data_IF_455510459871
#
_entry.id   IF_455510459871
#
_cell.length_a   1.000
_cell.length_b   1.000
_cell.length_c   1.000
_cell.angle_alpha   90.00
_cell.angle_beta   90.00
_cell.angle_gamma   90.00
#
_symmetry.space_group_name_H-M   'P 1'
#
loop_
_entity.id
_entity.type
_entity.pdbx_description
1 polymer ?
#
# COMPACT_ATOMS: atom_id res chain seq x y z
N UNK A 1 5.73 7.14 -6.84
CA UNK A 1 4.08 6.60 -6.83
C UNK A 1 3.61 5.96 -8.07
N UNK A 2 2.93 4.94 -8.09
CA UNK A 2 2.54 4.15 -9.43
C UNK A 2 1.02 4.07 -9.26
N UNK A 3 0.14 3.81 -10.50
CA UNK A 3 -1.22 3.78 -10.15
C UNK A 3 -1.47 3.21 -11.37
N UNK A 4 -2.56 1.99 -11.22
CA UNK A 4 -3.52 1.61 -12.34
C UNK A 4 -3.57 2.10 -13.56
N UNK A 5 -3.78 1.67 -14.75
CA UNK A 5 -4.42 2.94 -15.95
C UNK A 5 -5.45 1.99 -16.46
N UNK A 6 -5.92 0.43 -15.95
CA UNK A 6 -7.01 -0.13 -16.00
C UNK A 6 -7.70 -0.73 -15.26
N UNK A 7 -8.95 -1.88 -15.55
CA UNK A 7 -10.12 -2.42 -14.55
C UNK A 7 -9.85 -3.74 -14.31
N UNK A 8 -8.40 -4.59 -15.09
CA UNK A 8 -7.77 -5.58 -14.86
C UNK A 8 -6.83 -5.43 -13.62
N UNK A 9 -6.29 -4.16 -13.25
CA UNK A 9 -4.93 -3.29 -12.91
C UNK A 9 -3.78 -4.28 -13.36
N UNK A 10 -3.94 -4.45 -14.41
CA UNK A 10 -2.28 -4.84 -15.17
C UNK A 10 -1.56 -3.65 -16.12
N UNK A 11 -1.71 -2.55 -16.46
CA UNK A 11 -1.23 -1.77 -16.44
C UNK A 11 -1.10 -0.68 -15.41
N UNK A 12 0.17 0.20 -14.86
CA UNK A 12 1.01 0.93 -14.23
C UNK A 12 1.04 1.85 -14.86
N UNK A 13 0.97 3.66 -14.34
CA UNK A 13 1.68 4.29 -14.56
C UNK A 13 3.14 4.85 -13.57
N UNK A 14 4.05 5.62 -13.92
CA UNK A 14 5.03 5.68 -12.92
C UNK A 14 4.69 7.74 -12.72
N UNK A 15 5.18 8.35 -11.54
CA UNK A 15 5.36 9.32 -11.43
C UNK A 15 6.32 8.95 -9.92
N UNK A 16 7.76 10.16 -10.35
CA UNK A 16 8.23 9.89 -9.05
C UNK A 16 9.33 11.56 -9.29
N UNK A 17 9.19 11.90 -7.93
CA UNK A 17 10.07 13.09 -7.51
C UNK A 17 11.69 12.71 -6.65
N UNK A 18 12.16 14.01 -6.84
CA UNK A 18 13.31 14.07 -5.52
C UNK A 18 12.99 14.73 -4.81
N UNK A 19 13.37 14.39 -3.29
CA UNK A 19 13.04 14.95 -1.86
C UNK A 19 14.12 15.18 -1.46
N UNK A 20 13.78 15.45 0.11
CA UNK A 20 15.63 15.96 0.94
C UNK A 20 15.73 14.88 1.60
N UNK A 21 16.59 15.07 1.78
CA UNK A 21 17.73 13.48 2.20
C UNK A 21 16.60 13.03 3.68
N UNK A 22 16.69 11.64 3.84
CA UNK A 22 15.82 11.09 4.86
C UNK A 22 14.55 11.21 5.43
N UNK A 23 14.41 12.47 4.49
CA UNK A 23 12.53 12.58 4.61
C UNK A 23 11.65 11.10 4.04
N UNK A 24 11.02 10.75 5.09
CA UNK A 24 10.06 9.61 4.55
C UNK A 24 8.86 10.28 3.71
N UNK A 25 8.39 10.99 4.72
CA UNK A 25 6.99 11.54 3.65
C UNK A 25 7.30 12.06 2.74
N UNK A 26 6.03 11.85 1.38
CA UNK A 26 6.58 12.00 0.20
C UNK A 26 5.79 13.64 0.19
N UNK A 27 6.66 14.05 -0.31
CA UNK A 27 6.45 15.91 -0.13
C UNK A 27 5.49 16.64 -1.20
N UNK A 28 5.46 15.76 -2.60
CA UNK A 28 5.36 15.92 -3.65
C UNK A 28 3.43 14.90 -4.10
N UNK A 29 3.25 14.65 -3.06
CA UNK A 29 2.41 13.05 -3.03
C UNK A 29 1.29 13.72 -3.89
N UNK A 30 0.37 14.96 -3.77
CA UNK A 30 -0.47 15.75 -4.10
C UNK A 30 -0.36 15.81 -5.70
N UNK A 31 0.30 16.54 -6.00
CA UNK A 31 1.11 16.39 -7.14
C UNK A 31 1.13 15.33 -8.48
N UNK A 32 1.50 14.15 -7.81
CA UNK A 32 1.93 13.13 -8.22
C UNK A 32 0.45 11.75 -8.24
N UNK A 33 -0.16 11.82 -7.25
CA UNK A 33 -1.99 11.55 -7.08
C UNK A 33 -2.25 12.16 -8.36
N UNK A 34 -2.42 13.61 -8.24
CA UNK A 34 -2.92 14.44 -9.40
C UNK A 34 -2.87 14.08 -11.05
N UNK A 35 -1.29 13.52 -11.01
CA UNK A 35 -1.16 13.29 -12.07
C UNK A 35 -1.79 11.49 -12.90
N UNK A 36 -1.88 10.52 -11.69
CA UNK A 36 -2.29 9.30 -11.72
C UNK A 36 -3.49 9.71 -12.53
N UNK A 37 -4.47 10.19 -11.46
CA UNK A 37 -6.06 10.47 -11.36
C UNK A 37 -6.31 10.58 -13.10
N UNK A 38 -5.65 11.71 -13.53
CA UNK A 38 -5.34 12.42 -14.96
C UNK A 38 -5.40 11.48 -15.84
N UNK A 39 -4.29 10.15 -15.88
CA UNK A 39 -4.36 8.93 -16.78
C UNK A 39 -4.92 8.22 -16.92
N UNK A 40 -5.11 7.88 -14.97
CA UNK A 40 -6.60 6.97 -15.39
C UNK A 40 -7.41 6.97 -15.69
N UNK A 41 -8.27 8.59 -15.88
CA UNK A 41 -9.53 9.01 -16.69
C UNK A 41 -9.30 8.76 -18.01
N UNK A 42 -7.74 9.49 -18.66
CA UNK A 42 -7.58 9.33 -20.30
C UNK A 42 -7.54 7.98 -20.62
N UNK A 43 -6.98 6.88 -19.98
CA UNK A 43 -6.84 5.60 -20.32
C UNK A 43 -8.76 4.77 -20.32
N UNK A 44 -9.18 5.22 -19.18
CA UNK A 44 -10.51 4.40 -18.79
C UNK A 44 -11.60 5.39 -18.78
N UNK A 45 -11.71 6.84 -19.25
CA UNK A 45 -13.02 7.38 -19.49
C UNK A 45 -13.73 7.28 -18.02
N UNK A 46 -12.92 6.85 -17.10
CA UNK A 46 -13.78 6.52 -15.55
C UNK A 46 -13.39 7.40 -14.41
N UNK A 47 -13.87 7.98 -13.59
CA UNK A 47 -13.09 8.79 -12.58
C UNK A 47 -13.28 7.03 -11.56
N UNK A 48 -12.29 7.24 -10.49
CA UNK A 48 -12.32 6.08 -9.54
C UNK A 48 -12.97 6.18 -8.31
N UNK A 49 -14.19 5.86 -8.10
CA UNK A 49 -14.93 6.24 -6.54
C UNK A 49 -14.26 5.60 -5.57
N UNK A 50 -13.24 5.29 -5.87
CA UNK A 50 -11.73 4.13 -4.33
C UNK A 50 -10.55 4.19 -4.71
N UNK A 51 -9.76 5.01 -3.78
CA UNK A 51 -8.45 4.90 -4.30
C UNK A 51 -8.07 3.82 -3.11
N UNK A 52 -7.12 2.91 -3.46
CA UNK A 52 -6.98 2.20 -2.55
C UNK A 52 -5.13 2.42 -2.88
N UNK A 53 -4.55 3.09 -1.49
CA UNK A 53 -2.92 3.57 -1.36
C UNK A 53 -2.25 2.40 -0.38
N UNK A 54 -1.06 1.91 -1.36
CA UNK A 54 -0.39 0.95 -0.42
C UNK A 54 0.69 1.17 -0.24
N UNK A 55 1.66 1.75 1.18
CA UNK A 55 2.53 2.74 1.45
C UNK A 55 3.27 1.76 1.96
N UNK A 56 4.47 1.36 1.14
CA UNK A 56 5.83 0.52 1.92
C UNK A 56 6.92 1.59 2.21
N UNK A 57 7.72 0.62 3.25
CA UNK A 57 8.61 1.85 3.69
C UNK A 57 8.64 2.67 5.06
N UNK A 58 7.16 2.59 5.56
CA UNK A 58 6.92 3.29 6.67
C UNK A 58 7.56 2.70 8.09
N UNK A 59 7.96 3.14 8.98
CA UNK A 59 8.32 2.58 10.68
C UNK A 59 7.34 2.99 11.16
N UNK A 60 6.61 2.18 12.49
CA UNK A 60 5.34 2.01 13.33
C UNK A 60 5.82 3.46 13.79
N UNK A 61 6.85 4.26 14.53
CA UNK A 61 6.46 5.38 15.20
C UNK A 61 6.23 6.17 13.92
N UNK A 62 6.57 6.46 13.14
CA UNK A 62 6.16 7.13 11.98
C UNK A 62 4.45 7.30 11.50
N UNK A 63 3.69 6.36 11.49
CA UNK A 63 2.49 6.03 11.06
C UNK A 63 1.25 7.10 10.68
N UNK A 64 1.62 7.73 12.25
CA UNK A 64 0.35 8.87 12.65
C UNK A 64 0.76 9.73 11.69
N UNK A 65 1.96 10.16 11.44
CA UNK A 65 2.55 11.20 11.01
C UNK A 65 2.37 11.33 9.51
N UNK A 66 2.91 10.13 8.71
CA UNK A 66 2.86 9.77 7.20
C UNK A 66 1.42 9.98 6.99
N UNK A 67 0.40 8.88 7.85
CA UNK A 67 -0.84 9.15 7.45
C UNK A 67 -1.61 10.87 7.25
N UNK A 68 -1.21 11.54 8.41
CA UNK A 68 -1.76 13.03 8.50
C UNK A 68 -1.62 13.54 7.15
N UNK A 69 -0.28 13.15 6.40
CA UNK A 69 0.50 13.98 6.08
C UNK A 69 -0.14 13.19 4.33
N UNK A 70 0.29 12.01 4.05
CA UNK A 70 -0.22 11.35 2.61
C UNK A 70 -1.55 11.53 2.42
N UNK A 71 -2.57 11.25 3.66
CA UNK A 71 -3.93 11.36 3.40
C UNK A 71 -4.29 12.58 3.14
N UNK A 72 -3.87 13.72 3.25
CA UNK A 72 -4.56 15.16 3.29
C UNK A 72 -4.03 15.51 1.96
N UNK A 73 -2.30 15.07 1.28
CA UNK A 73 -2.21 15.41 0.27
C UNK A 73 -3.46 14.64 -0.96
N UNK A 74 -3.62 13.13 -0.98
CA UNK A 74 -4.36 12.31 -1.98
C UNK A 74 -5.64 12.97 -2.01
N UNK A 75 -6.29 13.76 -0.61
CA UNK A 75 -8.06 14.36 -1.21
C UNK A 75 -7.22 15.56 -1.56
N UNK A 76 -6.50 16.30 -1.27
CA UNK A 76 -5.73 18.00 -1.71
C UNK A 76 -5.78 17.62 -3.81
N UNK A 77 -5.18 16.20 -4.23
CA UNK A 77 -5.23 16.13 -5.29
C UNK A 77 -6.70 15.95 -5.94
N UNK A 78 -7.61 15.10 -5.24
CA UNK A 78 -8.90 14.56 -5.47
C UNK A 78 -9.75 16.31 -5.72
N UNK A 79 -9.88 17.00 -4.86
CA UNK A 79 -10.42 18.71 -4.84
C UNK A 79 -9.66 19.38 -5.50
N UNK A 80 -8.47 19.16 -6.03
CA UNK A 80 -7.85 20.11 -6.93
C UNK A 80 -8.24 19.92 -9.02
N UNK A 81 -8.51 18.57 -8.79
CA UNK A 81 -9.29 18.38 -10.13
C UNK A 81 -10.82 18.78 -10.20
N UNK A 82 -11.79 18.76 -9.29
CA UNK A 82 -13.43 18.51 -9.21
C UNK A 82 -13.67 19.39 -8.12
N UNK A 83 -14.60 20.13 -7.68
CA UNK A 83 -15.05 20.49 -6.86
C UNK A 83 -16.04 19.75 -6.46
N UNK A 84 -15.79 19.04 -5.16
CA UNK A 84 -16.74 18.11 -4.19
C UNK A 84 -16.54 16.64 -4.97
N UNK A 85 -15.53 16.26 -5.68
CA UNK A 85 -14.76 15.07 -5.50
C UNK A 85 -14.11 14.40 -5.04
N UNK A 86 -14.77 13.08 -4.10
CA UNK A 86 -14.20 12.67 -2.79
C UNK A 86 -14.81 11.41 -2.47
N UNK A 87 -13.54 10.87 -3.37
CA UNK A 87 -13.56 9.02 -3.69
C UNK A 87 -13.13 8.75 -2.19
N UNK A 88 -13.33 7.56 -2.24
CA UNK A 88 -13.25 6.43 -0.23
C UNK A 88 -11.78 6.56 -0.84
N UNK A 89 -11.24 6.16 0.20
CA UNK A 89 -9.61 6.46 0.37
C UNK A 89 -9.26 5.54 1.15
N UNK A 90 -8.88 4.15 0.99
CA UNK A 90 -8.02 3.11 1.68
C UNK A 90 -6.65 3.38 2.14
N UNK A 91 -5.93 3.25 3.33
CA UNK A 91 -4.56 3.36 3.34
C UNK A 91 -4.06 2.90 3.85
N UNK A 92 -3.43 1.65 3.17
CA UNK A 92 -2.58 0.08 3.65
C UNK A 92 -1.35 0.58 3.37
N UNK A 93 -0.65 0.37 5.26
CA UNK A 93 1.05 0.38 4.97
C UNK A 93 1.37 -1.06 4.99
N UNK A 94 2.66 -1.33 4.16
CA UNK A 94 3.33 -2.71 4.02
C UNK A 94 4.33 -2.56 4.17
N UNK A 95 4.56 -3.57 5.31
CA UNK A 95 5.74 -3.78 6.42
C UNK A 95 6.71 -5.29 5.78
N UNK A 96 7.57 -4.69 5.01
CA UNK A 96 8.25 -6.27 4.78
C UNK A 96 9.47 -6.85 5.28
N UNK A 97 10.19 -5.15 6.00
CA UNK A 97 11.12 -5.77 6.73
C UNK A 97 10.96 -5.51 8.20
N UNK A 98 10.33 -6.59 8.78
CA UNK A 98 10.11 -7.02 10.47
C UNK A 98 10.57 -8.07 11.14
N UNK A 99 10.42 -8.47 12.21
CA UNK A 99 11.23 -9.06 13.05
C UNK A 99 9.95 -10.25 13.48
N UNK A 100 8.97 -10.15 13.04
CA UNK A 100 7.80 -11.58 13.51
C UNK A 100 8.60 -12.49 11.70
N UNK A 101 8.01 -13.95 12.58
CA UNK A 101 8.41 -14.68 11.94
C UNK A 101 7.28 -15.80 12.24
N UNK A 102 7.00 -16.72 11.05
CA UNK A 102 5.60 -17.77 11.62
C UNK A 102 6.62 -18.81 10.49
N UNK A 103 5.68 -19.82 11.43
CA UNK A 103 6.60 -21.36 11.53
C UNK A 103 5.47 -21.91 11.20
N UNK A 104 5.13 -23.16 10.43
CA UNK A 104 4.40 -24.42 10.66
C UNK A 104 4.50 -25.28 12.07
N UNK A 105 3.28 -25.65 12.53
CA UNK A 105 3.18 -26.41 13.49
C UNK A 105 3.41 -27.82 13.58
N UNK A 106 2.96 -28.51 12.14
CA UNK A 106 3.16 -29.83 11.34
C UNK A 106 4.17 -29.42 10.27
N UNK A 107 5.54 -30.66 10.66
CA UNK A 107 6.02 -30.92 9.61
C UNK A 107 5.52 -31.28 8.34
N UNK A 108 4.35 -31.88 7.68
CA UNK A 108 3.83 -31.94 6.63
C UNK A 108 3.26 -30.60 6.08
N UNK A 109 2.86 -29.72 6.64
CA UNK A 109 2.47 -28.27 6.17
C UNK A 109 3.55 -27.35 5.51
N UNK A 110 4.87 -27.71 5.90
CA UNK A 110 6.48 -27.10 5.82
C UNK A 110 6.47 -27.40 3.99
N UNK A 111 6.31 -26.20 3.83
CA UNK A 111 6.57 -25.83 2.23
C UNK A 111 8.26 -25.74 1.67
N UNK A 112 8.68 -26.66 0.31
CA UNK A 112 10.08 -26.31 -0.17
C UNK A 112 10.75 -26.78 0.54
N UNK A 113 12.62 -26.72 -0.17
CA UNK A 113 13.30 -27.16 1.04
C UNK A 113 13.64 -26.40 2.36
N UNK A 114 13.41 -24.89 2.59
CA UNK A 114 13.63 -24.00 3.41
C UNK A 114 12.47 -24.64 4.76
N UNK A 115 11.44 -25.43 4.03
CA UNK A 115 10.78 -25.78 5.00
C UNK A 115 9.60 -24.84 5.70
N UNK A 116 9.23 -23.31 4.92
CA UNK A 116 8.41 -22.05 5.32
C UNK A 116 7.03 -22.62 5.33
N UNK A 117 6.37 -21.50 5.61
CA UNK A 117 4.30 -21.35 5.85
C UNK A 117 4.29 -21.10 4.30
N UNK A 118 3.04 -22.04 3.90
CA UNK A 118 2.71 -21.84 2.47
C UNK A 118 2.23 -20.57 2.12
N UNK A 119 2.62 -20.21 0.58
CA UNK A 119 1.93 -19.05 -0.17
C UNK A 119 0.74 -18.87 0.70
N UNK A 120 -0.41 -17.64 1.07
CA UNK A 120 -1.39 -17.54 1.11
C UNK A 120 -1.72 -17.36 2.62
N UNK A 121 -0.92 -17.89 3.72
CA UNK A 121 -0.98 -18.31 5.26
C UNK A 121 -0.94 -16.40 5.62
N UNK A 122 -2.20 -16.50 6.30
CA UNK A 122 -2.69 -15.02 6.94
C UNK A 122 -2.89 -14.98 7.93
N UNK A 123 -2.37 -14.12 9.08
CA UNK A 123 -2.54 -14.13 10.57
C UNK A 123 -3.08 -12.84 10.61
N UNK A 124 -4.37 -12.16 11.03
CA UNK A 124 -5.44 -11.37 11.41
C UNK A 124 -5.71 -11.57 12.97
N UNK A 125 -5.10 -12.33 13.79
CA UNK A 125 -5.97 -12.59 15.55
C UNK A 125 -4.32 -13.21 15.59
N UNK A 126 -4.70 -13.15 17.60
CA UNK A 126 -3.79 -13.61 18.74
C UNK A 126 -2.42 -12.27 18.57
N UNK A 127 -1.68 -12.22 17.59
CA UNK A 127 -0.07 -11.43 16.97
C UNK A 127 -0.13 -10.20 17.16
N UNK A 128 -1.07 -9.57 16.54
CA UNK A 128 -2.08 -8.19 15.52
C UNK A 128 -2.21 -7.70 16.54
N UNK A 129 -1.92 -6.69 16.16
CA UNK A 129 -2.50 -5.02 17.19
C UNK A 129 -3.96 -5.53 18.04
N UNK A 130 -4.20 -4.67 18.95
CA UNK A 130 -5.39 -5.33 20.04
C UNK A 130 -6.53 -4.29 19.56
N UNK A 131 -6.31 -3.15 18.88
CA UNK A 131 -7.38 -2.45 18.67
C UNK A 131 -7.20 -2.20 17.19
N UNK A 132 -6.02 -2.04 16.40
CA UNK A 132 -5.64 -1.45 14.89
C UNK A 132 -6.13 -2.81 13.94
N UNK A 133 -6.21 -2.30 12.48
CA UNK A 133 -6.69 -3.58 11.41
C UNK A 133 -5.66 -3.95 11.08
N UNK A 134 -4.80 -4.43 11.52
CA UNK A 134 -3.45 -5.19 11.11
C UNK A 134 -3.65 -6.78 10.83
N UNK A 135 -2.74 -7.16 9.78
CA UNK A 135 -2.57 -8.47 9.48
C UNK A 135 -1.26 -8.87 9.10
N UNK A 136 -0.99 -9.81 9.13
CA UNK A 136 0.15 -10.58 8.75
C UNK A 136 -0.82 -11.16 7.23
N UNK A 137 0.45 -11.11 6.14
CA UNK A 137 0.21 -12.25 5.33
C UNK A 137 1.56 -12.68 4.43
N UNK A 138 1.93 -14.07 3.79
CA UNK A 138 3.09 -14.72 3.86
C UNK A 138 2.58 -14.62 1.81
N UNK A 139 2.40 -13.77 0.99
CA UNK A 139 2.02 -14.30 -0.04
C UNK A 139 2.96 -14.31 -1.34
N UNK A 140 3.98 -15.10 -0.59
CA UNK A 140 4.78 -15.70 -1.62
C UNK A 140 5.33 -17.11 -1.24
N UNK A 141 5.93 -17.89 -1.78
CA UNK A 141 6.36 -19.34 -1.64
C UNK A 141 8.29 -19.05 -1.01
N UNK A 142 8.61 -19.11 0.21
CA UNK A 142 9.98 -19.23 0.21
C UNK A 142 11.16 -19.97 -0.10
N UNK A 143 11.45 -19.89 -0.77
CA UNK A 143 12.73 -20.63 -1.99
C UNK A 143 14.15 -20.60 -0.77
N UNK A 144 14.14 -19.70 -0.03
CA UNK A 144 15.37 -19.89 0.60
C UNK A 144 15.25 -19.07 2.16
#
# INVERSE_FOLDING_TARGET
>A
VVGSMDAHPCRYYASVRVQAHRQEIIAELAAMVKELLRQFYQCTMHKPHRIIFYRDGVSEGQFKQVLIHELRAIREACISLEVGYQPGITFVVVQKRHHTRLFCQEERDRCGRGGNIPPGTTVDHGITHPSEFDFYICSHAGIQ
#
